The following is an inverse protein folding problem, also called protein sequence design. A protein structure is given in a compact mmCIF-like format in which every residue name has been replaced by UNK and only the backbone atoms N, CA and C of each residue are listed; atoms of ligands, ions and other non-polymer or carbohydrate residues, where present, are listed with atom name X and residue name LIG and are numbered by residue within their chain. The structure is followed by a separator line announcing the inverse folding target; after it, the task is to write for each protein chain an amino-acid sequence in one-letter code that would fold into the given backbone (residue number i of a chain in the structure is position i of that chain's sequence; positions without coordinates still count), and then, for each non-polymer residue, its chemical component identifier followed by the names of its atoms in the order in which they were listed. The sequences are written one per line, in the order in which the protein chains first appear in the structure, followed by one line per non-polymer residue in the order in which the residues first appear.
data_IF_640285771050
#
_entry.id   IF_640285771050
#
_cell.length_a   1.000
_cell.length_b   1.000
_cell.length_c   1.000
_cell.angle_alpha   90.00
_cell.angle_beta   90.00
_cell.angle_gamma   90.00
#
_symmetry.space_group_name_H-M   'P 1'
#
loop_
_entity.id
_entity.type
_entity.pdbx_description
1 polymer ?
#
# COMPACT_ATOMS: atom_id res chain seq x y z
N UNK A 1 33.47 32.39 -22.45
CA UNK A 1 31.97 31.94 -21.73
C UNK A 1 31.56 30.43 -21.83
N UNK A 2 31.09 29.91 -20.57
CA UNK A 2 30.79 28.48 -20.57
C UNK A 2 29.34 28.43 -21.06
N UNK A 3 28.78 27.57 -21.84
CA UNK A 3 27.56 27.09 -21.99
C UNK A 3 26.92 26.76 -20.90
N UNK A 4 25.89 26.88 -20.51
CA UNK A 4 24.77 26.55 -19.49
C UNK A 4 24.49 24.81 -19.85
N UNK A 5 25.32 24.04 -18.90
CA UNK A 5 24.61 22.71 -19.23
C UNK A 5 23.16 22.05 -19.26
N UNK A 6 22.36 21.83 -19.47
CA UNK A 6 21.29 21.38 -19.37
C UNK A 6 20.51 19.94 -19.61
N UNK A 7 20.27 19.03 -18.38
CA UNK A 7 19.67 17.75 -19.06
C UNK A 7 18.06 17.79 -18.84
N UNK A 8 17.17 16.67 -19.78
CA UNK A 8 16.25 16.40 -19.39
C UNK A 8 15.98 15.00 -18.84
N UNK A 9 15.02 15.03 -17.77
CA UNK A 9 14.77 13.70 -17.16
C UNK A 9 13.39 13.46 -18.11
N UNK A 10 13.06 12.64 -18.63
CA UNK A 10 12.04 12.27 -19.32
C UNK A 10 11.03 10.59 -18.37
N UNK A 11 10.01 11.00 -18.17
CA UNK A 11 9.35 9.87 -17.51
C UNK A 11 8.73 9.19 -17.95
N UNK A 12 8.63 7.92 -17.96
CA UNK A 12 8.35 7.03 -19.28
C UNK A 12 7.08 6.03 -18.28
N UNK A 13 5.98 5.70 -18.15
CA UNK A 13 5.15 4.83 -17.47
C UNK A 13 4.75 3.19 -18.56
N UNK A 14 5.01 2.12 -17.85
CA UNK A 14 4.49 1.15 -18.70
C UNK A 14 3.15 1.01 -18.83
N UNK A 15 3.03 0.36 -19.96
CA UNK A 15 1.12 0.22 -20.29
C UNK A 15 0.34 -0.21 -19.40
N UNK A 16 0.51 -0.90 -18.32
CA UNK A 16 0.14 -1.63 -17.10
C UNK A 16 0.16 -0.80 -15.82
N UNK A 17 0.90 0.49 -16.44
CA UNK A 17 1.07 0.94 -14.93
C UNK A 17 -0.14 1.19 -13.85
N UNK A 18 -0.29 1.44 -12.67
CA UNK A 18 -1.23 1.07 -11.96
C UNK A 18 -1.14 1.39 -10.67
N UNK A 19 -0.90 2.57 -10.09
CA UNK A 19 -0.46 2.52 -8.77
C UNK A 19 -1.42 2.07 -7.64
N UNK A 20 -1.28 1.20 -6.69
CA UNK A 20 -1.71 0.57 -5.98
C UNK A 20 -1.89 1.59 -4.42
N UNK A 21 -2.69 1.28 -3.42
CA UNK A 21 -2.56 1.51 -2.29
C UNK A 21 -1.85 0.54 -1.16
N UNK A 22 -1.13 1.22 -0.53
CA UNK A 22 -0.72 0.55 0.39
C UNK A 22 -0.87 0.83 2.33
N UNK A 23 -0.82 -0.08 2.81
CA UNK A 23 -0.97 0.46 4.16
C UNK A 23 0.54 0.09 5.41
N UNK A 24 1.49 -0.69 4.27
CA UNK A 24 2.38 -1.63 5.31
C UNK A 24 3.65 -1.76 4.50
N UNK A 25 4.21 -2.25 5.11
CA UNK A 25 5.93 -2.83 4.26
C UNK A 25 6.24 -3.94 5.41
N UNK A 26 7.06 -4.85 4.81
CA UNK A 26 8.09 -5.95 5.40
C UNK A 26 8.69 -6.46 4.50
N UNK A 27 10.19 -6.46 5.20
CA UNK A 27 11.45 -7.29 4.26
C UNK A 27 12.44 -7.51 5.63
N UNK A 28 13.42 -6.27 5.01
CA UNK A 28 14.69 -6.77 5.60
C UNK A 28 16.17 -6.35 4.74
N UNK A 29 17.21 -6.55 4.86
CA UNK A 29 18.04 -6.22 4.47
C UNK A 29 18.66 -7.98 3.96
N UNK A 30 18.73 -7.85 2.62
CA UNK A 30 19.24 -9.37 2.32
C UNK A 30 20.73 -9.50 2.40
N UNK A 31 21.13 -10.99 2.33
CA UNK A 31 22.77 -11.69 2.31
C UNK A 31 23.50 -10.21 1.27
N UNK A 32 22.97 -9.64 0.34
CA UNK A 32 24.10 -8.91 -0.13
C UNK A 32 24.02 -7.21 0.48
N UNK A 33 23.29 -7.11 1.56
CA UNK A 33 23.27 -6.03 2.10
C UNK A 33 22.15 -4.92 1.52
N UNK A 34 21.22 -5.60 0.35
CA UNK A 34 20.23 -4.49 -0.36
C UNK A 34 19.03 -4.41 0.56
N UNK A 35 18.55 -3.29 0.34
CA UNK A 35 17.12 -3.46 1.09
C UNK A 35 15.84 -3.53 0.17
N UNK A 36 15.48 -4.70 0.88
CA UNK A 36 14.28 -5.70 0.25
C UNK A 36 12.79 -4.93 1.06
N UNK A 37 11.87 -4.18 -0.04
CA UNK A 37 10.45 -3.93 0.85
C UNK A 37 9.34 -4.21 -0.04
N UNK A 38 8.90 -5.36 1.05
CA UNK A 38 7.63 -5.41 -0.07
C UNK A 38 6.22 -4.65 0.65
N UNK A 39 5.93 -3.95 -0.02
CA UNK A 39 4.33 -3.46 0.05
C UNK A 39 3.32 -3.63 -0.01
N UNK A 40 2.74 -4.41 1.13
CA UNK A 40 0.83 -4.93 1.45
C UNK A 40 -0.12 -3.72 1.81
N UNK A 41 -1.06 -4.31 1.08
CA UNK A 41 -2.77 -4.08 2.12
C UNK A 41 -2.88 -4.79 3.17
N UNK A 42 -2.49 -4.41 4.36
CA UNK A 42 -3.64 -5.37 5.23
C UNK A 42 -5.20 -5.22 5.24
N UNK A 43 -5.48 -6.45 5.23
CA UNK A 43 -7.62 -6.15 5.07
C UNK A 43 -7.61 -7.14 5.88
N UNK A 44 -8.83 -7.24 6.60
CA UNK A 44 -9.64 -8.72 7.13
C UNK A 44 -9.77 -9.60 6.07
N UNK A 45 -9.74 -10.75 6.32
CA UNK A 45 -10.46 -12.16 5.21
C UNK A 45 -11.51 -12.08 4.41
N UNK A 46 -11.57 -12.08 3.76
CA UNK A 46 -13.02 -12.28 3.21
C UNK A 46 -13.26 -13.90 3.35
N UNK A 47 -14.43 -14.41 3.73
CA UNK A 47 -14.94 -15.90 4.18
C UNK A 47 -14.93 -16.83 2.17
N UNK A 48 -14.55 -17.50 2.05
CA UNK A 48 -15.00 -18.83 1.27
C UNK A 48 -16.68 -18.81 0.41
N UNK A 49 -16.49 -19.11 2.27
CA UNK A 49 -18.62 -19.44 2.08
C UNK A 49 -18.70 -19.35 3.36
N UNK A 50 -20.10 -18.80 3.59
CA UNK A 50 -20.87 -18.33 5.04
C UNK A 50 -22.39 -19.12 4.10
N UNK A 51 -22.61 -19.86 5.73
CA UNK A 51 -23.80 -20.74 5.83
C UNK A 51 -24.93 -19.76 6.77
N UNK A 52 -25.52 -19.74 6.30
CA UNK A 52 -27.39 -19.05 6.99
C UNK A 52 -28.00 -20.09 7.22
N UNK A 53 -28.57 -20.05 8.13
CA UNK A 53 -30.19 -20.67 8.54
C UNK A 53 -31.31 -19.99 7.71
N UNK A 54 -32.40 -20.97 7.54
CA UNK A 54 -33.12 -20.60 7.05
C UNK A 54 -34.53 -20.40 8.09
N UNK A 55 -35.09 -19.45 8.29
CA UNK A 55 -36.32 -19.66 9.09
C UNK A 55 -37.32 -20.65 8.25
N UNK A 56 -38.26 -20.53 9.52
CA UNK A 56 -39.84 -21.50 8.73
C UNK A 56 -40.73 -20.83 7.48
N UNK A 57 -40.47 -19.39 7.74
CA UNK A 57 -41.54 -18.28 7.10
C UNK A 57 -40.51 -18.37 5.54
N UNK A 58 -39.40 -18.90 4.92
CA UNK A 58 -38.43 -18.69 4.41
C UNK A 58 -37.44 -17.82 4.31
N UNK A 59 -37.57 -16.65 5.42
CA UNK A 59 -36.59 -15.70 5.04
C UNK A 59 -34.88 -16.36 5.87
N UNK A 60 -34.20 -15.47 5.50
CA UNK A 60 -32.67 -15.58 5.92
C UNK A 60 -32.13 -15.76 7.45
N UNK A 61 -31.99 -16.59 8.60
CA UNK A 61 -31.64 -16.33 9.75
C UNK A 61 -30.17 -16.13 10.00
N UNK A 62 -29.58 -16.32 11.00
CA UNK A 62 -28.68 -15.80 11.22
C UNK A 62 -27.56 -16.60 10.93
N UNK A 63 -25.90 -16.24 10.65
CA UNK A 63 -24.90 -16.94 10.10
C UNK A 63 -24.75 -18.39 11.38
N UNK A 64 -24.48 -19.45 10.77
CA UNK A 64 -24.27 -20.83 11.30
C UNK A 64 -23.10 -21.34 11.03
N UNK A 65 -22.24 -20.75 10.42
CA UNK A 65 -21.31 -21.69 9.95
C UNK A 65 -20.23 -20.88 8.47
N UNK A 66 -18.84 -20.98 8.98
CA UNK A 66 -17.95 -19.86 8.08
C UNK A 66 -16.56 -20.69 7.32
N UNK A 67 -16.49 -20.86 6.24
CA UNK A 67 -15.00 -21.26 5.90
C UNK A 67 -14.34 -20.71 5.46
N UNK A 68 -13.45 -20.61 5.88
CA UNK A 68 -12.36 -21.52 7.00
C UNK A 68 -12.89 -20.70 8.34
N UNK A 69 -13.43 -21.98 9.18
CA UNK A 69 -14.13 -21.71 10.45
C UNK A 69 -13.07 -20.51 11.40
N UNK A 70 -11.62 -20.79 11.58
CA UNK A 70 -10.68 -19.65 12.00
C UNK A 70 -10.54 -18.69 11.47
N UNK A 71 -10.89 -18.47 10.48
CA UNK A 71 -11.09 -16.84 9.84
C UNK A 71 -10.63 -15.51 10.34
N UNK A 72 -11.25 -15.41 11.77
CA UNK A 72 -11.60 -14.48 12.42
C UNK A 72 -9.94 -14.20 13.48
N UNK A 73 -9.23 -15.10 12.94
CA UNK A 73 -7.56 -15.74 13.89
C UNK A 73 -6.81 -15.12 12.59
N UNK A 74 -7.12 -14.81 11.14
CA UNK A 74 -6.15 -14.46 10.20
C UNK A 74 -6.36 -13.17 9.42
N UNK A 75 -5.39 -11.86 9.56
CA UNK A 75 -5.03 -11.04 9.10
C UNK A 75 -4.74 -11.37 7.89
N UNK A 76 -5.31 -10.62 6.72
CA UNK A 76 -4.46 -10.78 5.21
C UNK A 76 -3.22 -9.53 4.77
N UNK A 77 -1.91 -9.69 4.52
CA UNK A 77 -1.93 -8.76 4.40
C UNK A 77 -1.28 -9.18 2.71
N UNK A 78 -1.82 -8.30 1.91
CA UNK A 78 -1.65 -8.70 0.52
C UNK A 78 -0.48 -8.17 -0.19
N UNK A 79 0.07 -8.11 -0.51
CA UNK A 79 1.70 -8.08 -1.11
C UNK A 79 1.41 -7.43 -2.96
N UNK A 80 1.50 -6.60 -3.13
CA UNK A 80 1.11 -5.69 -4.17
C UNK A 80 2.43 -5.07 -4.85
N UNK A 81 3.23 -4.65 -4.68
CA UNK A 81 4.43 -4.45 -5.21
C UNK A 81 5.64 -4.70 -4.39
N UNK A 82 6.70 -4.99 -5.01
CA UNK A 82 8.11 -5.03 -4.05
C UNK A 82 9.44 -4.14 -4.57
N UNK A 83 10.47 -3.47 -4.09
CA UNK A 83 11.66 -2.61 -4.23
C UNK A 83 12.53 -3.41 -3.49
N UNK A 84 13.90 -3.18 -4.20
CA UNK A 84 14.87 -3.64 -4.03
C UNK A 84 15.67 -2.26 -4.32
N UNK A 85 16.71 -1.83 -3.02
CA UNK A 85 17.49 -0.51 -2.99
C UNK A 85 18.78 -0.84 -2.61
N UNK A 86 19.76 -0.07 -3.18
CA UNK A 86 21.11 -0.03 -2.22
C UNK A 86 21.33 0.90 -1.20
N UNK A 87 21.80 1.01 -0.58
CA UNK A 87 21.91 1.70 0.65
C UNK A 87 21.71 3.27 0.47
N UNK A 88 22.71 3.89 -0.59
CA UNK A 88 22.60 5.26 -1.12
C UNK A 88 21.16 5.67 -2.24
N UNK A 89 20.64 4.89 -2.51
CA UNK A 89 18.89 4.94 -3.29
C UNK A 89 17.68 4.89 -1.71
N UNK A 90 18.39 3.92 -0.96
CA UNK A 90 17.50 4.09 -0.02
C UNK A 90 17.40 5.41 1.07
N UNK A 91 18.61 5.70 1.30
CA UNK A 91 18.81 7.55 1.94
C UNK A 91 18.17 7.99 0.96
N UNK A 92 18.15 8.11 -0.60
CA UNK A 92 17.71 9.39 -1.22
C UNK A 92 15.95 9.03 -1.51
N UNK A 93 15.71 7.92 -1.55
CA UNK A 93 13.83 8.42 -1.27
C UNK A 93 13.75 8.43 0.13
N UNK A 94 14.63 7.95 1.14
CA UNK A 94 14.07 8.17 2.74
C UNK A 94 13.56 9.91 2.79
N UNK A 95 15.05 10.46 2.13
CA UNK A 95 15.00 12.14 2.27
C UNK A 95 13.40 12.57 1.11
N UNK A 96 13.29 12.15 0.31
CA UNK A 96 11.89 12.52 -0.72
C UNK A 96 11.04 12.29 -0.42
N UNK A 97 10.73 11.13 0.53
CA UNK A 97 9.45 10.68 1.49
C UNK A 97 9.13 11.56 2.26
N UNK A 98 10.52 12.05 3.39
CA UNK A 98 10.50 12.96 4.50
C UNK A 98 10.28 14.38 4.19
N UNK A 99 10.20 14.44 2.93
CA UNK A 99 10.31 16.07 2.62
C UNK A 99 8.29 16.43 2.41
N UNK A 100 7.99 14.81 1.27
CA UNK A 100 6.60 15.05 1.58
C UNK A 100 5.61 15.16 2.09
N UNK A 101 6.29 13.81 3.73
CA UNK A 101 5.16 13.86 4.82
C UNK A 101 5.41 15.35 5.41
N UNK A 102 6.20 16.11 5.51
CA UNK A 102 6.54 17.66 5.82
C UNK A 102 5.49 18.41 5.60
N UNK A 103 5.37 18.32 3.71
CA UNK A 103 4.45 19.10 3.17
C UNK A 103 2.86 18.74 3.61
N UNK A 104 2.38 17.58 3.75
CA UNK A 104 1.39 17.63 4.29
C UNK A 104 1.23 17.72 5.53
N UNK A 105 2.27 17.78 6.77
CA UNK A 105 1.99 18.20 8.04
C UNK A 105 2.05 19.88 8.06
N UNK A 106 2.75 20.69 6.91
CA UNK A 106 2.49 21.56 6.47
C UNK A 106 1.00 22.50 5.72
N UNK A 107 0.62 21.77 5.01
CA UNK A 107 -0.56 21.74 4.91
C UNK A 107 -1.84 21.70 6.36
N UNK A 108 -1.66 20.53 6.78
CA UNK A 108 -2.52 20.14 7.84
C UNK A 108 -2.45 21.57 8.78
N UNK A 109 -1.53 21.90 9.37
CA UNK A 109 -1.35 23.12 9.96
C UNK A 109 -1.60 24.06 9.98
N UNK A 110 -1.75 24.55 8.55
CA UNK A 110 -2.23 25.96 8.03
C UNK A 110 -3.69 25.61 8.11
N UNK A 111 -4.55 24.73 8.27
CA UNK A 111 -5.76 24.53 8.02
C UNK A 111 -6.15 24.00 6.44
N UNK A 112 -5.24 24.03 5.76
CA UNK A 112 -5.74 23.96 3.71
C UNK A 112 -6.25 22.81 3.88
N UNK A 113 -7.03 22.72 3.41
CA UNK A 113 -7.71 20.79 2.62
C UNK A 113 -7.12 19.97 1.95
N UNK A 114 -6.84 18.67 2.61
CA UNK A 114 -6.05 18.18 1.59
C UNK A 114 -6.87 17.86 0.48
N UNK A 115 -6.80 18.60 -0.59
CA UNK A 115 -7.63 17.62 -2.03
C UNK A 115 -8.08 16.06 -1.75
N UNK A 116 -9.21 15.57 -1.73
CA UNK A 116 -9.34 14.54 -1.83
C UNK A 116 -9.38 13.74 -3.02
N UNK A 117 -8.45 12.26 -3.29
CA UNK A 117 -8.39 12.14 -4.38
C UNK A 117 -9.68 12.05 -5.69
N UNK A 118 -9.54 12.43 -6.45
CA UNK A 118 -10.42 12.50 -7.73
C UNK A 118 -11.19 13.99 -8.03
N UNK A 119 -10.84 14.94 -6.97
CA UNK A 119 -11.06 16.25 -6.98
C UNK A 119 -10.13 17.34 -7.78
#
# INVERSE_FOLDING_TARGET
MSEERQIRFKYVFPENYNPVYCNGAFGGISTQGEIVANFFLERMPVPNSVTNSVNPDGTLGGIVGIDPENINDTVIRYISTGIVLNEENAKSIYEWLGNQIQELENRKAMGNPIPKEGE
#
